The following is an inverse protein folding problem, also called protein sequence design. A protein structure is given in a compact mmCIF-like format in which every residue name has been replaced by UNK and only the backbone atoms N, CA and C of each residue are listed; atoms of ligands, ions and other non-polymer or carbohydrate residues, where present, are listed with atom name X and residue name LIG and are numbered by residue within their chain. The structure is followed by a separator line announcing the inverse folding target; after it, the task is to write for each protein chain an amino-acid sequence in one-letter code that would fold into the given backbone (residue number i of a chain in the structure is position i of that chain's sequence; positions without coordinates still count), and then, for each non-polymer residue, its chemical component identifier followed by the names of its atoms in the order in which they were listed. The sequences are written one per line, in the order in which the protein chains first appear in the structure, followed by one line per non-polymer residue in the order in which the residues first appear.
data_IF_598558152822
#
_entry.id   IF_598558152822
#
_cell.length_a   1.000
_cell.length_b   1.000
_cell.length_c   1.000
_cell.angle_alpha   90.00
_cell.angle_beta   90.00
_cell.angle_gamma   90.00
#
_symmetry.space_group_name_H-M   'P 1'
#
loop_
_entity.id
_entity.type
_entity.pdbx_description
1 polymer ?
#
# COMPACT_ATOMS: atom_id res chain seq x y z
N UNK A 1 10.74 -35.47 6.75
CA UNK A 1 9.69 -34.78 5.74
C UNK A 1 8.44 -35.17 5.31
N UNK A 2 7.62 -35.03 5.24
CA UNK A 2 6.39 -35.53 4.60
C UNK A 2 6.42 -34.34 3.84
N UNK A 3 5.87 -34.38 2.65
CA UNK A 3 5.91 -33.29 1.45
C UNK A 3 4.34 -33.18 1.61
N UNK A 4 3.55 -32.20 1.31
CA UNK A 4 2.25 -31.62 1.53
C UNK A 4 1.98 -31.22 0.07
N UNK A 5 1.31 -31.95 -0.38
CA UNK A 5 0.88 -32.34 -2.20
C UNK A 5 0.11 -32.50 -2.12
N UNK A 6 -0.57 -32.65 -3.33
CA UNK A 6 -2.05 -33.15 -4.03
C UNK A 6 -2.83 -34.61 -3.82
N UNK A 7 -1.49 -35.17 -3.00
CA UNK A 7 -1.85 -36.72 -2.58
C UNK A 7 -2.92 -36.60 -1.40
N UNK A 8 -3.05 -35.66 -0.80
CA UNK A 8 -3.79 -35.15 0.70
C UNK A 8 -5.09 -34.97 0.06
N UNK A 9 -5.33 -34.29 -1.19
CA UNK A 9 -6.34 -33.53 -1.53
C UNK A 9 -7.60 -34.70 -1.96
N UNK A 10 -7.15 -35.78 -2.16
CA UNK A 10 -7.95 -37.16 -2.36
C UNK A 10 -9.25 -37.74 -1.19
N UNK A 11 -8.99 -37.20 -0.01
CA UNK A 11 -9.87 -37.36 0.79
C UNK A 11 -10.44 -35.97 1.37
N UNK A 12 -11.19 -34.99 1.36
CA UNK A 12 -11.38 -33.84 2.14
C UNK A 12 -12.25 -34.27 3.24
N UNK A 13 -11.73 -33.88 4.27
CA UNK A 13 -12.41 -33.91 5.75
C UNK A 13 -13.84 -33.55 5.56
N UNK A 14 -14.93 -33.95 5.94
CA UNK A 14 -16.25 -33.62 5.50
C UNK A 14 -16.72 -32.75 6.37
N UNK A 15 -16.05 -32.40 7.78
CA UNK A 15 -16.39 -31.38 8.87
C UNK A 15 -15.85 -30.07 7.75
N UNK A 16 -14.67 -30.06 7.61
CA UNK A 16 -14.16 -28.88 7.11
C UNK A 16 -15.03 -28.45 5.77
N UNK A 17 -15.60 -29.19 5.11
CA UNK A 17 -16.23 -29.29 4.06
C UNK A 17 -17.28 -28.06 4.04
N UNK A 18 -18.05 -28.58 5.44
CA UNK A 18 -19.30 -28.28 5.41
C UNK A 18 -19.24 -26.90 5.69
N UNK A 19 -17.70 -26.49 6.98
CA UNK A 19 -17.73 -25.41 7.36
C UNK A 19 -17.19 -24.61 6.30
N UNK A 20 -16.39 -24.74 5.26
CA UNK A 20 -16.04 -24.10 3.98
C UNK A 20 -16.92 -23.71 3.32
N UNK A 21 -17.83 -24.31 2.91
CA UNK A 21 -19.19 -24.53 2.05
C UNK A 21 -20.88 -22.90 2.98
N UNK A 22 -20.53 -23.36 3.59
CA UNK A 22 -21.11 -22.50 5.13
C UNK A 22 -21.32 -20.95 4.24
N UNK A 23 -19.59 -20.89 4.36
CA UNK A 23 -19.14 -18.98 4.34
C UNK A 23 -18.84 -18.84 2.96
N UNK A 24 -18.30 -19.77 2.10
CA UNK A 24 -17.92 -19.88 0.68
C UNK A 24 -18.93 -18.94 -0.27
N UNK A 25 -20.16 -19.27 -0.11
CA UNK A 25 -21.18 -18.82 -1.46
C UNK A 25 -21.23 -17.44 -1.19
N UNK A 26 -21.55 -17.08 0.57
CA UNK A 26 -21.60 -15.67 1.10
C UNK A 26 -20.35 -14.70 0.91
N UNK A 27 -18.84 -15.21 0.95
CA UNK A 27 -18.25 -14.26 0.69
C UNK A 27 -17.49 -14.55 -0.65
N UNK A 28 -17.83 -15.07 -2.06
CA UNK A 28 -17.54 -15.18 -3.22
C UNK A 28 -18.56 -14.40 -3.47
N UNK A 29 -19.95 -14.13 -3.12
CA UNK A 29 -20.65 -13.18 -3.36
C UNK A 29 -20.21 -11.27 -3.04
N UNK A 30 -19.76 -11.39 -2.13
CA UNK A 30 -19.32 -9.86 -1.88
C UNK A 30 -17.88 -10.08 -2.13
N UNK A 31 -16.91 -10.60 -2.30
CA UNK A 31 -15.64 -10.43 -3.27
C UNK A 31 -15.76 -10.63 -4.46
N UNK A 32 -16.70 -11.13 -5.35
CA UNK A 32 -16.99 -10.44 -7.04
C UNK A 32 -17.52 -9.46 -7.00
N UNK A 33 -17.76 -8.34 -5.98
CA UNK A 33 -18.41 -7.21 -6.37
C UNK A 33 -17.25 -6.53 -7.01
N UNK A 34 -17.49 -6.20 -8.43
CA UNK A 34 -17.01 -5.04 -9.20
C UNK A 34 -16.90 -3.99 -9.01
N UNK A 35 -15.91 -2.97 -7.62
CA UNK A 35 -15.56 -1.73 -7.56
C UNK A 35 -14.87 -0.95 -8.37
N UNK A 36 -14.80 -1.60 -9.52
CA UNK A 36 -14.12 -0.21 -10.37
C UNK A 36 -13.09 -0.85 -11.59
N UNK A 37 -12.25 -0.01 -12.06
CA UNK A 37 -11.56 -0.52 -13.56
C UNK A 37 -9.99 0.07 -13.68
N UNK A 38 -9.34 -0.93 -14.10
CA UNK A 38 -7.84 -0.48 -14.26
C UNK A 38 -7.85 -0.38 -16.18
N UNK A 39 -7.36 0.56 -16.54
CA UNK A 39 -7.09 0.39 -18.05
C UNK A 39 -5.30 0.08 -18.36
N UNK A 40 -4.88 -0.64 -17.32
CA UNK A 40 -3.25 -1.17 -17.50
C UNK A 40 -3.40 -2.16 -16.25
N UNK A 41 -2.17 -3.07 -16.17
CA UNK A 41 -1.16 -3.71 -15.09
C UNK A 41 -0.28 -3.23 -14.39
N UNK A 42 -0.35 -3.18 -13.03
CA UNK A 42 0.45 -2.30 -12.30
C UNK A 42 0.75 -3.15 -11.03
N UNK A 43 1.85 -3.68 -11.02
CA UNK A 43 3.30 -4.29 -10.53
C UNK A 43 3.70 -3.44 -9.35
N UNK A 44 3.25 -3.65 -7.82
CA UNK A 44 4.54 -3.28 -6.72
C UNK A 44 5.90 -3.77 -7.51
N UNK A 45 6.46 -2.23 -6.67
CA UNK A 45 8.21 -2.39 -6.69
C UNK A 45 8.66 -1.02 -6.21
N UNK A 46 10.04 -1.12 -6.87
CA UNK A 46 10.55 -0.05 -6.05
C UNK A 46 11.68 0.67 -7.12
N UNK A 47 11.92 1.47 -7.11
CA UNK A 47 11.93 2.58 -6.65
C UNK A 47 10.70 2.99 -6.27
N UNK A 48 10.13 2.98 -7.28
CA UNK A 48 8.27 3.30 -7.28
C UNK A 48 7.79 2.46 -8.89
N UNK A 49 6.50 2.32 -8.43
CA UNK A 49 5.74 1.82 -9.58
C UNK A 49 4.56 2.56 -9.84
N UNK A 50 3.58 2.47 -10.74
CA UNK A 50 1.99 3.17 -10.89
C UNK A 50 1.26 2.47 -9.77
N UNK A 51 1.41 1.22 -9.28
CA UNK A 51 0.47 0.75 -8.12
C UNK A 51 1.05 1.30 -6.59
N UNK A 52 2.04 1.68 -6.60
CA UNK A 52 3.09 2.16 -5.14
C UNK A 52 2.42 3.63 -5.18
N UNK A 53 2.74 3.95 -6.54
CA UNK A 53 2.76 5.89 -6.00
C UNK A 53 0.62 5.92 -6.19
N UNK A 54 -0.05 5.64 -6.69
CA UNK A 54 -1.31 5.45 -6.86
C UNK A 54 -2.06 5.04 -5.03
N UNK A 55 -1.21 3.68 -4.72
CA UNK A 55 -1.75 3.21 -2.89
C UNK A 55 -1.58 4.41 -2.11
N UNK A 56 -0.12 5.13 -2.08
CA UNK A 56 0.23 6.39 -1.44
C UNK A 56 -0.51 7.74 -1.54
N UNK A 57 -1.18 7.41 -2.69
CA UNK A 57 -2.10 8.89 -3.23
C UNK A 57 -3.68 8.63 -2.07
N UNK A 58 -4.03 7.61 -2.73
CA UNK A 58 -4.91 7.07 -2.27
C UNK A 58 -5.13 7.47 -0.52
N UNK A 59 -4.17 6.59 -0.15
CA UNK A 59 -3.92 6.94 1.51
C UNK A 59 -3.83 8.20 1.77
N UNK A 60 -3.29 9.13 0.89
CA UNK A 60 -3.19 10.20 1.28
C UNK A 60 -4.66 11.51 1.03
N UNK A 61 -5.45 10.81 0.36
CA UNK A 61 -6.46 11.45 0.48
C UNK A 61 -7.74 11.13 1.42
N UNK A 62 -7.56 9.60 1.56
CA UNK A 62 -8.48 8.99 2.80
C UNK A 62 -8.07 9.85 3.75
N UNK A 63 -6.72 9.72 4.38
CA UNK A 63 -6.13 10.70 5.41
C UNK A 63 -6.47 11.68 5.29
N UNK A 64 -6.90 12.85 4.26
CA UNK A 64 -7.01 14.02 4.59
C UNK A 64 -8.60 14.24 4.54
N UNK A 65 -8.73 13.19 4.14
CA UNK A 65 -10.89 13.13 4.06
C UNK A 65 -11.44 12.89 5.71
N UNK A 66 -10.38 11.81 6.29
CA UNK A 66 -11.08 11.49 7.73
C UNK A 66 -10.69 12.69 8.82
N UNK A 67 -9.45 12.98 8.71
CA UNK A 67 -9.22 13.93 9.70
C UNK A 67 -9.25 15.48 9.39
N UNK A 68 -9.71 15.93 8.58
CA UNK A 68 -10.54 17.03 7.89
C UNK A 68 -8.91 17.66 8.15
N UNK A 69 -8.03 17.56 7.99
CA UNK A 69 -6.94 18.58 7.88
C UNK A 69 -5.78 18.34 6.13
N UNK A 70 -5.24 19.64 6.11
CA UNK A 70 -4.46 18.86 4.96
C UNK A 70 -2.69 18.12 5.21
N UNK A 71 -3.02 16.91 3.96
CA UNK A 71 -1.85 16.15 4.52
C UNK A 71 -1.05 16.68 3.64
N UNK A 72 0.29 16.71 3.58
CA UNK A 72 1.79 17.39 2.49
C UNK A 72 1.91 16.19 1.58
N UNK A 73 2.08 15.03 2.29
CA UNK A 73 2.31 13.46 1.26
C UNK A 73 1.82 12.17 2.08
N UNK A 74 2.27 11.20 1.31
CA UNK A 74 2.10 10.21 2.26
C UNK A 74 3.38 9.03 1.52
N UNK A 75 3.24 8.11 2.38
CA UNK A 75 4.18 6.94 2.67
C UNK A 75 3.60 5.94 3.77
N UNK A 76 3.59 4.89 2.91
CA UNK A 76 3.35 3.74 3.30
C UNK A 76 4.41 2.27 2.87
N UNK A 77 4.63 1.53 3.52
CA UNK A 77 5.57 0.13 2.98
C UNK A 77 5.20 -0.29 1.91
N UNK A 78 6.10 -0.40 0.92
CA UNK A 78 5.91 -1.04 -0.54
C UNK A 78 5.67 -2.60 -0.24
N UNK A 79 6.19 -3.43 0.87
CA UNK A 79 6.10 -5.03 1.74
C UNK A 79 4.28 -4.58 1.63
N UNK A 80 3.97 -4.02 1.95
CA UNK A 80 2.06 -4.48 2.57
C UNK A 80 1.19 -3.91 1.22
N UNK A 81 2.26 -4.47 -0.05
CA UNK A 81 1.17 -4.48 -1.53
C UNK A 81 1.67 -5.94 -2.26
N UNK A 82 0.66 -6.78 -1.79
CA UNK A 82 1.14 -8.09 -1.76
C UNK A 82 1.04 -8.54 -3.30
N UNK A 83 -0.18 -7.95 -4.15
CA UNK A 83 0.05 -8.72 -5.69
C UNK A 83 -0.25 -7.39 -6.81
N UNK A 84 0.14 -7.82 -7.99
CA UNK A 84 -0.35 -6.63 -8.51
C UNK A 84 -1.92 -6.29 -8.98
N UNK A 85 -2.14 -5.57 -9.53
CA UNK A 85 -3.21 -4.72 -9.30
C UNK A 85 -3.42 -4.96 -11.22
N UNK A 86 -4.60 -5.91 -11.75
CA UNK A 86 -4.49 -6.39 -13.23
C UNK A 86 -5.32 -5.44 -14.09
N UNK A 87 -5.16 -5.38 -15.32
CA UNK A 87 -5.92 -4.84 -16.16
C UNK A 87 -7.28 -5.57 -16.47
N UNK A 88 -8.49 -4.74 -15.74
CA UNK A 88 -9.71 -5.14 -16.49
C UNK A 88 -10.44 -4.33 -15.28
N UNK A 89 -11.53 -5.55 -14.90
CA UNK A 89 -12.45 -4.90 -14.08
C UNK A 89 -11.99 -5.31 -12.50
N UNK A 90 -12.06 -4.46 -11.44
CA UNK A 90 -11.64 -4.48 -9.97
C UNK A 90 -12.46 -5.15 -9.36
N UNK A 91 -12.51 -6.04 -8.72
CA UNK A 91 -13.34 -6.86 -7.90
C UNK A 91 -12.65 -6.23 -6.23
N UNK A 92 -13.75 -6.45 -5.64
CA UNK A 92 -13.74 -6.20 -3.78
C UNK A 92 -12.42 -7.12 -3.22
N UNK A 93 -11.99 -8.66 -4.12
CA UNK A 93 -11.78 -10.05 -3.88
C UNK A 93 -9.60 -9.29 -4.12
N UNK A 94 -9.97 -9.02 -5.47
CA UNK A 94 -8.71 -8.34 -5.85
C UNK A 94 -8.36 -7.23 -4.90
N UNK A 95 -8.67 -6.56 -4.56
CA UNK A 95 -8.54 -5.63 -3.29
C UNK A 95 -7.86 -6.08 -2.29
N UNK A 96 -8.76 -6.69 -1.39
CA UNK A 96 -8.03 -7.69 -0.47
C UNK A 96 -6.66 -8.80 -0.58
N UNK A 97 -6.89 -8.77 -2.10
CA UNK A 97 -6.08 -9.60 -2.27
C UNK A 97 -4.23 -9.12 -2.20
N UNK A 98 -4.27 -7.40 -2.30
CA UNK A 98 -3.29 -6.88 -2.85
C UNK A 98 -2.94 -6.47 -1.09
N UNK A 99 -3.93 -6.33 -0.54
CA UNK A 99 -3.93 -5.13 0.78
C UNK A 99 -4.70 -6.02 1.67
N UNK A 100 -3.79 -7.61 1.98
CA UNK A 100 -4.70 -8.39 2.88
C UNK A 100 -4.61 -7.62 4.70
N UNK A 101 -4.03 -6.74 4.88
CA UNK A 101 -4.06 -6.28 6.45
C UNK A 101 -4.52 -5.42 6.49
N UNK A 102 -4.85 -5.52 7.99
CA UNK A 102 -6.27 -4.67 8.70
C UNK A 102 -5.05 -3.43 8.93
N UNK A 103 -4.64 -2.56 8.24
CA UNK A 103 -4.17 -1.60 8.76
C UNK A 103 -4.98 0.36 9.19
N UNK A 104 -4.62 0.41 9.94
CA UNK A 104 -5.58 1.60 10.35
C UNK A 104 -4.69 3.36 9.69
N UNK A 105 -5.44 4.13 9.28
CA UNK A 105 -4.86 5.55 8.71
C UNK A 105 -4.31 5.98 9.87
N UNK A 106 -3.34 6.48 9.77
CA UNK A 106 -2.29 7.59 10.75
C UNK A 106 -1.81 9.01 10.15
N UNK A 107 -2.35 9.87 10.52
CA UNK A 107 -1.50 11.14 10.45
C UNK A 107 -0.47 11.52 11.38
N UNK A 108 0.87 11.52 11.26
CA UNK A 108 1.59 12.02 12.17
C UNK A 108 2.25 13.57 11.42
N UNK A 109 2.84 14.49 12.43
CA UNK A 109 3.47 15.40 12.35
C UNK A 109 5.29 15.62 12.39
N UNK A 110 6.05 15.76 11.24
CA UNK A 110 7.14 15.80 11.64
C UNK A 110 8.07 17.21 11.07
N UNK A 111 9.14 17.50 11.93
CA UNK A 111 10.27 18.42 11.33
C UNK A 111 10.45 18.34 10.28
N UNK A 112 10.48 19.36 9.01
CA UNK A 112 11.31 18.90 8.05
C UNK A 112 12.96 18.65 7.74
N UNK A 113 14.09 18.75 8.83
CA UNK A 113 14.44 17.71 9.40
C UNK A 113 14.38 16.45 9.05
N UNK A 114 13.34 15.63 10.38
CA UNK A 114 13.34 14.81 10.73
C UNK A 114 12.31 13.82 9.07
N UNK A 115 11.54 14.76 8.61
CA UNK A 115 10.98 14.47 7.04
C UNK A 115 12.73 14.34 5.84
N UNK A 116 14.13 14.79 6.05
CA UNK A 116 15.16 14.20 5.37
C UNK A 116 15.56 13.29 5.77
N UNK A 117 15.62 13.11 7.10
CA UNK A 117 16.02 11.79 7.82
C UNK A 117 14.86 10.42 6.98
N UNK A 118 13.73 10.50 7.57
CA UNK A 118 12.69 9.43 7.05
C UNK A 118 13.16 10.08 5.36
N UNK A 119 13.27 10.32 4.23
CA UNK A 119 13.72 10.18 2.71
C UNK A 119 14.66 9.79 2.38
N UNK A 120 15.69 10.21 3.05
CA UNK A 120 17.22 8.92 3.50
C UNK A 120 16.88 7.49 3.91
N UNK A 121 16.23 7.40 5.13
CA UNK A 121 16.06 6.17 5.13
C UNK A 121 15.16 5.30 3.90
N UNK A 122 14.03 5.91 3.28
CA UNK A 122 13.07 5.76 2.19
C UNK A 122 14.70 5.14 0.92
N UNK A 123 15.10 5.98 1.18
CA UNK A 123 16.57 5.75 -0.50
C UNK A 123 17.45 4.84 0.09
N UNK A 124 17.98 4.65 1.23
CA UNK A 124 18.64 3.53 1.34
C UNK A 124 18.13 1.92 1.46
N UNK A 125 16.57 2.24 1.13
CA UNK A 125 15.86 1.20 0.94
C UNK A 125 15.52 0.84 -0.51
N UNK A 126 16.09 1.73 -1.13
CA UNK A 126 15.67 1.78 -2.47
C UNK A 126 14.40 2.39 -2.92
N UNK A 127 13.90 2.94 -2.00
CA UNK A 127 12.19 3.55 -2.31
C UNK A 127 11.51 2.95 -1.54
N UNK A 128 10.49 3.63 -1.63
CA UNK A 128 9.11 2.66 -0.79
C UNK A 128 8.02 3.61 -1.53
N UNK A 129 6.05 3.15 -1.25
CA UNK A 129 5.54 3.80 -1.43
C UNK A 129 5.15 5.09 -1.23
N UNK A 130 5.63 6.64 -1.87
CA UNK A 130 5.16 7.39 -1.89
C UNK A 130 4.29 8.15 -2.47
N UNK A 131 3.61 9.13 -2.15
CA UNK A 131 2.98 10.24 -2.88
C UNK A 131 3.66 11.12 -3.94
N UNK A 132 2.40 11.12 -5.17
CA UNK A 132 3.17 12.26 -6.01
C UNK A 132 3.63 12.94 -5.67
N UNK A 133 3.64 14.21 -4.16
CA UNK A 133 3.97 15.29 -4.02
C UNK A 133 5.77 15.25 -3.44
N UNK A 134 6.01 13.91 -3.44
CA UNK A 134 7.25 13.92 -3.05
C UNK A 134 8.20 13.93 -4.43
N UNK A 135 9.13 14.07 -4.40
CA UNK A 135 10.29 14.12 -5.65
C UNK A 135 11.61 14.24 -5.17
N UNK A 136 12.74 13.21 -5.62
CA UNK A 136 13.58 12.96 -5.02
C UNK A 136 14.78 12.17 -5.87
N UNK A 137 15.56 12.03 -6.32
CA UNK A 137 16.71 11.04 -6.60
C UNK A 137 17.29 10.62 -5.71
N UNK A 138 17.35 8.72 -5.83
CA UNK A 138 18.18 8.13 -5.49
C UNK A 138 19.52 7.83 -6.07
N UNK A 139 20.56 8.22 -4.84
CA UNK A 139 22.09 7.63 -5.79
C UNK A 139 22.56 7.46 -3.99
N UNK A 140 23.34 6.32 -4.18
CA UNK A 140 24.54 6.00 -3.31
C UNK A 140 23.63 5.90 -1.87
N UNK A 141 22.45 5.81 -1.79
CA UNK A 141 21.16 4.74 -1.02
C UNK A 141 21.08 6.54 -0.04
N UNK A 142 21.30 7.55 -0.77
CA UNK A 142 21.00 8.88 0.12
C UNK A 142 19.44 9.32 -1.15
N UNK A 143 18.52 10.22 -0.55
CA UNK A 143 17.78 11.15 -1.21
C UNK A 143 18.69 12.65 -1.36
N UNK A 144 18.67 12.51 -3.16
CA UNK A 144 19.66 14.02 -3.59
C UNK A 144 18.08 15.00 -3.67
N UNK A 145 18.49 16.04 -3.34
CA UNK A 145 17.39 17.44 -3.53
C UNK A 145 16.08 16.99 -3.58
N UNK A 146 15.58 16.34 -2.23
CA UNK A 146 14.11 16.00 -1.88
C UNK A 146 13.45 17.26 -1.75
N UNK A 147 11.95 17.00 -2.85
CA UNK A 147 11.27 18.25 -2.44
C UNK A 147 10.16 17.67 -2.59
N UNK A 148 8.99 18.35 -1.82
CA UNK A 148 7.55 18.27 -1.28
C UNK A 148 6.85 19.35 -2.03
N UNK A 149 5.23 18.84 -3.00
CA UNK A 149 4.86 19.81 -3.78
C UNK A 149 5.74 20.70 -4.63
N UNK A 150 6.84 20.20 -5.51
CA UNK A 150 7.78 21.28 -6.03
C UNK A 150 8.86 22.34 -5.11
N UNK A 151 8.58 22.09 -3.66
CA UNK A 151 9.62 22.99 -3.08
C UNK A 151 10.23 22.40 -2.38
N UNK A 152 11.37 22.44 -1.91
CA UNK A 152 12.87 22.31 -1.08
C UNK A 152 12.44 22.35 0.30
N UNK A 153 12.77 20.84 0.74
CA UNK A 153 12.21 20.71 2.18
C UNK A 153 12.82 21.92 3.26
N UNK A 154 12.14 22.81 4.15
CA UNK A 154 12.39 23.60 5.12
C UNK A 154 12.50 22.81 6.07
N UNK A 155 13.70 22.77 6.65
CA UNK A 155 13.76 22.24 8.09
C UNK A 155 13.35 22.58 9.44
N UNK A 156 12.44 23.57 9.41
CA UNK A 156 12.09 24.05 10.77
C UNK A 156 10.44 24.39 10.36
N UNK A 157 10.29 23.71 8.89
CA UNK A 157 8.92 23.82 8.89
C UNK A 157 7.98 22.34 9.33
N UNK A 158 6.52 21.91 10.26
CA UNK A 158 6.01 20.69 10.84
C UNK A 158 5.17 20.61 9.20
N UNK A 159 5.32 18.95 8.92
CA UNK A 159 5.03 18.78 7.82
C UNK A 159 4.06 17.15 8.30
N UNK A 160 2.77 17.17 8.16
CA UNK A 160 1.50 16.43 8.08
C UNK A 160 1.48 15.27 6.94
N UNK A 161 2.35 14.18 7.55
CA UNK A 161 2.11 12.87 6.43
C UNK A 161 1.09 11.81 6.86
N UNK A 162 0.39 11.47 5.64
CA UNK A 162 -0.31 10.29 6.31
C UNK A 162 0.50 8.70 5.84
N UNK A 163 0.13 8.05 6.95
CA UNK A 163 1.19 6.67 6.77
C UNK A 163 -0.25 5.67 7.20
N UNK A 164 0.30 4.83 7.60
CA UNK A 164 -0.34 3.30 8.21
C UNK A 164 0.06 2.92 9.30
N UNK A 165 -0.77 2.39 10.10
CA UNK A 165 -0.11 1.94 11.45
C UNK A 165 -0.41 0.56 11.54
N UNK A 166 0.57 -0.69 11.74
CA UNK A 166 0.41 -1.81 11.74
C UNK A 166 -0.10 -2.56 13.21
N UNK A 167 -1.19 -3.10 13.32
CA UNK A 167 -2.07 -3.52 14.21
C UNK A 167 -1.27 -4.64 14.66
#
# INVERSE_FOLDING_TARGET
LIPVDARWDKTPEPLMEQIVDKYKTSVDSIMSIVIGKSSQYMAPGRPETPLTNLSADIIKTETQRDFGQPVDFAIINTGGIRNPLMQGDITLGEIYSIFPFDNTLCLIKLKGSDVRELLNIVASRNGEAVSKDVHMTIADEKAIEPTINGRPIDDDRIYSIATIAYV
#
